data_IF_756247241297
#
_entry.id   IF_756247241297
#
_cell.length_a   1.000
_cell.length_b   1.000
_cell.length_c   1.000
_cell.angle_alpha   90.00
_cell.angle_beta   90.00
_cell.angle_gamma   90.00
#
_symmetry.space_group_name_H-M   'P 1'
#
loop_
_entity.id
_entity.type
_entity.pdbx_description
1 polymer ?
#
# COMPACT_ATOMS: atom_id res chain seq x y z
N UNK A 1 7.11 -48.72 16.62
CA UNK A 1 5.24 -47.81 15.66
C UNK A 1 5.45 -46.46 17.01
N UNK A 2 5.90 -45.98 15.29
CA UNK A 2 6.00 -44.42 15.50
C UNK A 2 4.89 -43.43 15.54
N UNK A 3 4.82 -43.09 16.50
CA UNK A 3 3.56 -42.03 17.30
C UNK A 3 3.51 -40.80 16.07
N UNK A 4 2.30 -40.78 15.18
CA UNK A 4 2.29 -39.34 14.62
C UNK A 4 1.78 -38.64 15.77
N UNK A 5 2.39 -37.94 15.71
CA UNK A 5 2.18 -36.28 15.94
C UNK A 5 1.05 -35.55 16.05
N UNK A 6 -0.35 -35.57 16.28
CA UNK A 6 -0.53 -34.28 16.88
C UNK A 6 -0.42 -33.37 16.04
N UNK A 7 -1.55 -32.47 15.52
CA UNK A 7 -1.21 -31.09 15.59
C UNK A 7 -0.79 -29.76 13.97
N UNK A 8 -0.90 -30.41 13.25
CA UNK A 8 -1.06 -29.47 11.96
C UNK A 8 -2.10 -27.86 12.20
N UNK A 9 -1.32 -27.18 13.04
CA UNK A 9 -2.02 -26.10 13.71
C UNK A 9 -1.97 -25.25 12.26
N UNK A 10 -3.36 -25.29 11.27
CA UNK A 10 -3.23 -24.06 10.40
C UNK A 10 -2.82 -22.86 10.34
N UNK A 11 -2.15 -21.92 9.87
CA UNK A 11 -1.61 -20.86 9.87
C UNK A 11 -2.46 -19.69 10.25
N UNK A 12 -2.99 -19.57 11.57
CA UNK A 12 -3.86 -18.74 11.53
C UNK A 12 -3.74 -17.64 10.71
N UNK A 13 -5.23 -17.36 10.58
CA UNK A 13 -5.36 -15.62 9.74
C UNK A 13 -4.78 -14.74 11.03
N UNK A 14 -4.73 -14.87 11.97
CA UNK A 14 -4.08 -14.21 13.21
C UNK A 14 -2.53 -13.79 13.34
N UNK A 15 -1.82 -15.00 12.86
CA UNK A 15 -0.44 -14.60 12.58
C UNK A 15 -0.34 -13.87 11.49
N UNK A 16 -0.58 -13.81 10.71
CA UNK A 16 -0.98 -13.19 9.04
C UNK A 16 -1.09 -11.70 9.83
N UNK A 17 -2.00 -11.57 10.31
CA UNK A 17 -2.69 -10.16 11.02
C UNK A 17 -1.65 -9.97 11.83
N UNK A 18 -1.00 -10.21 12.67
CA UNK A 18 0.24 -10.04 13.87
C UNK A 18 1.01 -9.60 13.04
N UNK A 19 1.53 -10.08 11.94
CA UNK A 19 3.40 -9.81 11.20
C UNK A 19 2.22 -8.55 10.45
N UNK A 20 1.08 -8.35 9.65
CA UNK A 20 0.34 -7.44 9.14
C UNK A 20 0.56 -5.72 10.21
N UNK A 21 -0.18 -6.21 11.08
CA UNK A 21 -0.37 -5.16 12.44
C UNK A 21 1.00 -4.48 12.88
N UNK A 22 2.60 -5.81 13.21
CA UNK A 22 4.20 -5.20 13.33
C UNK A 22 4.01 -3.98 12.10
N UNK A 23 4.11 -4.36 11.07
CA UNK A 23 4.71 -3.94 9.90
C UNK A 23 4.12 -2.51 9.64
N UNK A 24 2.77 -2.84 10.02
CA UNK A 24 1.87 -1.32 9.65
C UNK A 24 2.39 -0.43 10.76
N UNK A 25 2.25 -0.64 12.44
CA UNK A 25 2.97 0.04 13.58
C UNK A 25 4.26 0.45 13.51
N UNK A 26 4.94 0.24 12.69
CA UNK A 26 6.61 0.42 12.51
C UNK A 26 6.63 1.50 11.39
N UNK A 27 5.51 1.80 10.57
CA UNK A 27 5.52 2.71 9.80
C UNK A 27 5.34 4.44 10.02
N UNK A 28 6.10 4.84 9.19
CA UNK A 28 6.19 6.35 9.92
C UNK A 28 5.07 6.87 9.86
N UNK A 29 4.13 7.12 11.12
CA UNK A 29 3.29 8.10 11.01
C UNK A 29 3.13 9.75 10.57
N UNK A 30 2.37 10.23 10.00
CA UNK A 30 2.69 11.70 9.18
C UNK A 30 2.78 12.85 10.32
N UNK A 31 2.55 12.05 11.77
CA UNK A 31 3.39 13.19 12.57
C UNK A 31 4.73 13.63 13.14
N UNK A 32 5.45 12.34 12.44
CA UNK A 32 6.66 12.46 12.34
C UNK A 32 7.40 12.45 10.99
N UNK A 33 6.91 13.12 9.95
CA UNK A 33 7.86 13.71 8.62
C UNK A 33 7.96 14.94 9.40
N UNK A 34 9.22 15.16 9.58
CA UNK A 34 9.68 16.53 9.59
C UNK A 34 9.33 18.05 8.43
N UNK A 35 9.18 18.93 8.74
CA UNK A 35 8.21 19.48 8.08
C UNK A 35 8.72 20.00 6.65
N UNK A 36 10.06 19.25 6.39
CA UNK A 36 10.85 19.83 5.53
C UNK A 36 10.58 19.19 4.06
N UNK A 37 9.73 18.09 4.43
CA UNK A 37 9.46 17.21 3.45
C UNK A 37 8.19 17.50 2.61
N UNK A 38 7.54 18.24 3.78
CA UNK A 38 6.20 18.97 2.78
C UNK A 38 6.53 20.32 2.37
N UNK A 39 7.05 20.42 1.15
CA UNK A 39 7.49 21.80 0.49
C UNK A 39 7.03 23.01 1.02
N UNK A 40 7.88 23.80 1.58
CA UNK A 40 8.61 24.81 1.98
C UNK A 40 7.92 26.01 0.70
N UNK A 41 6.85 26.39 0.22
CA UNK A 41 6.55 27.39 -0.37
C UNK A 41 6.22 28.31 0.91
N UNK A 42 6.57 29.52 0.86
CA UNK A 42 6.53 30.90 1.85
C UNK A 42 7.87 30.86 2.55
N UNK A 43 8.99 31.63 1.51
CA UNK A 43 9.85 32.33 2.66
C UNK A 43 9.36 34.00 1.55
N UNK A 44 8.92 34.89 2.67
CA UNK A 44 8.32 36.65 2.37
C UNK A 44 9.98 37.08 2.76
N UNK A 45 10.26 36.91 2.06
CA UNK A 45 11.30 37.79 1.74
C UNK A 45 11.29 39.04 1.24
N UNK A 46 10.69 40.22 2.56
CA UNK A 46 10.46 41.55 2.07
C UNK A 46 11.69 42.35 1.61
N UNK A 47 12.33 42.29 0.25
CA UNK A 47 13.42 42.96 -0.25
C UNK A 47 12.63 43.87 -1.31
N UNK A 48 12.44 45.03 -1.65
CA UNK A 48 12.15 46.17 -2.56
C UNK A 48 13.63 46.29 -3.20
N UNK A 49 13.95 45.87 -4.67
CA UNK A 49 14.79 47.03 -5.19
C UNK A 49 14.01 46.70 -6.62
N UNK A 50 13.71 48.26 -7.34
CA UNK A 50 13.50 48.17 -8.46
C UNK A 50 14.40 47.88 -9.55
N UNK A 51 14.54 47.26 -10.88
CA UNK A 51 15.01 47.29 -11.79
C UNK A 51 13.79 46.86 -13.24
N UNK A 52 13.53 48.12 -14.33
CA UNK A 52 12.77 48.13 -14.90
C UNK A 52 13.69 47.82 -16.02
N UNK A 53 13.40 46.24 -16.39
CA UNK A 53 14.05 45.32 -17.97
C UNK A 53 12.93 44.27 -18.08
N UNK A 54 12.13 44.33 -19.31
CA UNK A 54 11.25 43.66 -19.38
C UNK A 54 11.89 42.87 -20.01
N UNK A 55 11.92 41.68 -19.60
CA UNK A 55 12.11 40.29 -20.13
C UNK A 55 11.09 39.04 -20.98
N UNK A 56 9.99 39.55 -22.00
CA UNK A 56 9.97 38.72 -22.45
C UNK A 56 9.99 37.49 -22.52
N UNK A 57 10.76 36.98 -22.15
CA UNK A 57 11.36 35.68 -22.03
C UNK A 57 9.94 34.77 -21.01
N UNK A 58 9.27 34.05 -21.55
CA UNK A 58 8.39 32.78 -20.66
C UNK A 58 9.42 31.73 -20.13
N UNK A 59 9.36 31.92 -18.66
CA UNK A 59 9.89 31.02 -17.79
C UNK A 59 8.96 29.88 -17.94
N UNK A 60 9.32 28.81 -18.98
CA UNK A 60 9.17 27.54 -19.07
C UNK A 60 10.09 27.34 -17.55
N UNK A 61 8.93 27.23 -16.43
CA UNK A 61 9.29 26.37 -15.22
C UNK A 61 9.74 25.32 -16.35
N UNK A 62 11.20 24.77 -15.52
CA UNK A 62 11.43 23.43 -15.63
C UNK A 62 10.79 22.70 -14.33
N UNK A 63 9.52 22.23 -14.54
CA UNK A 63 9.27 21.27 -13.53
C UNK A 63 9.87 20.07 -14.13
N UNK A 64 10.36 19.68 -12.90
CA UNK A 64 10.74 18.31 -13.09
C UNK A 64 10.00 17.23 -12.99
N UNK A 65 9.80 16.47 -14.04
CA UNK A 65 9.45 15.26 -13.95
C UNK A 65 8.96 15.11 -12.96
N UNK A 66 7.67 13.84 -12.07
CA UNK A 66 7.10 13.93 -11.09
C UNK A 66 7.73 12.38 -11.18
N UNK A 67 8.74 12.41 -9.69
CA UNK A 67 9.52 11.40 -9.55
C UNK A 67 9.19 10.63 -8.63
N UNK A 68 8.48 9.32 -9.56
CA UNK A 68 8.11 8.17 -9.62
C UNK A 68 8.33 7.05 -8.12
N UNK A 69 7.88 6.96 -6.64
CA UNK A 69 8.91 6.46 -5.53
C UNK A 69 8.61 4.86 -5.37
N UNK A 70 9.45 3.93 -5.76
CA UNK A 70 8.89 2.54 -5.65
C UNK A 70 9.49 2.22 -4.49
N UNK A 71 8.96 1.58 -3.51
CA UNK A 71 8.99 0.84 -2.43
C UNK A 71 8.90 -0.68 -2.13
N UNK A 72 9.65 -1.52 -1.92
CA UNK A 72 9.74 -2.40 -1.70
C UNK A 72 9.50 -3.62 -0.36
N UNK A 73 8.58 -4.43 0.09
CA UNK A 73 8.74 -4.57 1.62
C UNK A 73 8.72 -5.84 1.40
N UNK A 74 9.60 -6.75 2.96
CA UNK A 74 9.66 -8.13 2.49
C UNK A 74 9.20 -8.25 4.55
N UNK A 75 9.26 -10.02 4.80
CA UNK A 75 8.57 -9.99 5.95
C UNK A 75 8.96 -11.75 5.62
N UNK A 76 9.14 -12.16 6.81
CA UNK A 76 9.55 -13.52 6.74
C UNK A 76 8.50 -14.19 7.72
N UNK A 77 7.80 -15.40 7.03
CA UNK A 77 7.19 -16.57 7.78
C UNK A 77 7.02 -17.40 8.12
N UNK A 78 6.76 -17.84 9.07
CA UNK A 78 7.53 -19.34 9.57
C UNK A 78 6.59 -20.02 9.07
N UNK A 79 5.67 -20.36 8.19
CA UNK A 79 4.87 -21.21 7.52
C UNK A 79 4.73 -21.79 5.92
N UNK A 80 4.30 -22.74 5.78
CA UNK A 80 4.01 -22.87 4.32
C UNK A 80 3.30 -22.36 3.57
N UNK A 81 4.32 -22.01 2.36
CA UNK A 81 3.50 -21.01 1.23
C UNK A 81 1.74 -21.35 0.97
N UNK A 82 1.55 -22.31 0.68
CA UNK A 82 0.28 -22.61 0.27
C UNK A 82 -1.04 -22.07 1.50
N UNK A 83 -0.41 -22.54 2.94
CA UNK A 83 -1.02 -21.87 3.79
C UNK A 83 -0.91 -19.95 3.77
N UNK A 84 -0.20 -19.50 3.84
CA UNK A 84 -0.20 -17.65 3.85
C UNK A 84 -0.50 -17.26 1.94
N UNK A 85 -0.19 -18.24 1.47
CA UNK A 85 -1.05 -17.84 0.09
C UNK A 85 -2.58 -18.29 -0.27
N UNK A 86 -3.31 -19.25 0.89
CA UNK A 86 -4.24 -19.72 1.09
C UNK A 86 -5.50 -18.20 1.55
N UNK A 87 -4.89 -17.26 2.35
CA UNK A 87 -5.00 -16.02 3.29
C UNK A 87 -4.91 -14.75 2.12
N UNK A 88 -3.75 -14.56 1.72
CA UNK A 88 -3.43 -13.62 0.89
C UNK A 88 -4.41 -13.50 -0.49
N UNK A 89 -4.50 -14.54 -1.17
CA UNK A 89 -5.18 -14.21 -2.36
C UNK A 89 -6.45 -13.95 -2.92
N UNK A 90 -6.85 -14.39 -1.68
CA UNK A 90 -8.82 -13.72 -1.67
C UNK A 90 -8.63 -12.31 -2.08
N UNK A 91 -8.61 -11.66 -3.40
CA UNK A 91 -8.69 -10.28 -3.52
C UNK A 91 -9.77 -9.40 -2.78
N UNK A 92 -11.03 -10.55 -2.17
CA UNK A 92 -12.28 -9.55 -1.49
C UNK A 92 -11.99 -9.38 -0.18
N UNK A 93 -11.26 -9.72 0.66
CA UNK A 93 -10.42 -10.59 1.88
C UNK A 93 -9.81 -9.66 2.74
N UNK A 94 -9.70 -8.41 2.12
CA UNK A 94 -7.95 -7.86 2.75
C UNK A 94 -8.11 -7.58 4.07
N UNK A 95 -9.12 -6.80 4.16
CA UNK A 95 -10.04 -6.12 5.88
C UNK A 95 -9.68 -7.68 6.60
N UNK A 96 -9.76 -8.84 6.64
CA UNK A 96 -9.75 -9.86 7.35
C UNK A 96 -8.49 -10.28 8.11
N UNK A 97 -7.42 -10.19 7.01
CA UNK A 97 -6.12 -10.11 7.86
C UNK A 97 -4.87 -8.92 7.51
N UNK A 98 -5.45 -8.10 6.80
CA UNK A 98 -4.88 -6.77 6.96
C UNK A 98 -5.17 -5.49 8.15
N UNK A 99 -4.82 -5.23 8.94
CA UNK A 99 -5.34 -4.20 10.13
C UNK A 99 -5.88 -3.25 9.85
N UNK A 100 -5.33 -2.71 8.87
CA UNK A 100 -5.37 -1.08 8.62
C UNK A 100 -6.52 -0.88 7.59
N UNK A 101 -7.67 -1.99 7.56
CA UNK A 101 -9.00 -1.41 6.84
C UNK A 101 -9.69 -2.02 7.14
N UNK A 102 -10.82 -1.13 7.05
CA UNK A 102 -12.10 -1.65 7.51
C UNK A 102 -13.37 -2.49 6.75
N UNK A 103 -13.26 -2.19 5.73
CA UNK A 103 -14.18 -3.10 4.67
C UNK A 103 -13.39 -3.79 3.20
N UNK A 104 -13.78 -4.34 2.82
CA UNK A 104 -13.56 -4.93 1.33
C UNK A 104 -15.15 -5.39 1.12
N UNK A 105 -15.15 -4.39 -0.16
CA UNK A 105 -16.33 -4.74 -0.79
C UNK A 105 -16.02 -5.02 -2.42
N UNK A 106 -16.13 -6.11 -3.03
CA UNK A 106 -16.00 -6.29 -4.39
C UNK A 106 -17.21 -5.54 -5.12
N UNK A 107 -16.92 -4.50 -6.13
CA UNK A 107 -17.89 -3.69 -6.56
C UNK A 107 -18.16 -4.10 -8.04
N UNK A 108 -17.15 -4.72 -8.96
CA UNK A 108 -17.73 -5.33 -10.35
C UNK A 108 -16.47 -6.91 -10.50
N UNK A 109 -16.78 -7.51 -11.39
CA UNK A 109 -16.25 -8.56 -11.76
C UNK A 109 -15.87 -9.82 -10.94
N UNK A 110 -15.17 -10.98 -11.20
CA UNK A 110 -15.73 -12.08 -10.04
C UNK A 110 -13.94 -11.69 -8.91
N UNK A 111 -14.05 -12.64 -8.23
CA UNK A 111 -13.34 -12.61 -7.07
C UNK A 111 -11.92 -13.30 -7.42
N UNK A 112 -11.04 -12.81 -7.70
CA UNK A 112 -9.66 -13.53 -8.45
C UNK A 112 -9.82 -13.71 -9.55
N UNK A 113 -10.70 -12.85 -10.07
CA UNK A 113 -10.82 -12.84 -11.67
C UNK A 113 -10.09 -11.53 -12.37
N UNK A 114 -8.96 -11.61 -13.18
CA UNK A 114 -8.35 -10.08 -13.85
C UNK A 114 -9.10 -8.85 -14.18
N UNK A 115 -9.43 -8.51 -13.75
CA UNK A 115 -10.53 -6.56 -14.35
C UNK A 115 -11.14 -6.67 -13.30
N UNK A 116 -11.40 -7.92 -12.57
CA UNK A 116 -12.01 -7.24 -10.76
C UNK A 116 -11.57 -6.08 -10.03
N UNK A 117 -12.80 -5.34 -9.82
CA UNK A 117 -12.65 -3.85 -9.26
C UNK A 117 -13.20 -4.45 -7.66
N UNK A 118 -12.46 -3.90 -6.88
CA UNK A 118 -13.01 -3.68 -5.24
C UNK A 118 -12.63 -2.27 -4.45
N UNK A 119 -13.62 -2.01 -3.77
CA UNK A 119 -13.54 -0.89 -3.08
C UNK A 119 -13.32 -1.23 -1.26
N UNK A 120 -11.88 -0.59 -1.58
CA UNK A 120 -11.30 -0.50 0.17
C UNK A 120 -11.64 0.37 1.00
N UNK A 121 -12.18 0.47 2.23
CA UNK A 121 -11.94 1.55 3.16
C UNK A 121 -10.86 1.17 4.23
N UNK A 122 -9.93 2.66 4.64
CA UNK A 122 -9.06 2.24 5.68
C UNK A 122 -9.91 2.59 7.07
N UNK A 123 -9.34 2.28 7.94
CA UNK A 123 -10.05 3.04 9.63
C UNK A 123 -9.81 4.10 9.87
N UNK A 124 -10.57 5.04 9.96
CA UNK A 124 -10.35 6.67 10.38
C UNK A 124 -10.34 7.07 8.68
N UNK A 125 -10.07 6.75 7.86
CA UNK A 125 -9.39 6.72 6.53
C UNK A 125 -10.39 7.04 5.38
N UNK A 126 -9.76 7.68 4.43
CA UNK A 126 -10.40 7.46 3.13
C UNK A 126 -10.52 6.24 2.20
N UNK A 127 -11.26 5.98 1.12
CA UNK A 127 -12.34 4.77 0.21
C UNK A 127 -11.37 5.15 -0.92
N UNK A 128 -10.54 4.18 -0.98
CA UNK A 128 -9.85 3.50 -2.56
C UNK A 128 -10.87 2.55 -3.57
N UNK A 129 -10.73 2.84 -4.82
CA UNK A 129 -11.23 1.83 -5.75
C UNK A 129 -9.94 0.61 -5.86
N UNK A 130 -9.59 -0.05 -6.25
CA UNK A 130 -8.58 -1.12 -7.07
C UNK A 130 -9.11 -1.93 -8.02
N UNK A 131 -8.07 -2.57 -9.26
CA UNK A 131 -8.38 -2.89 -10.67
C UNK A 131 -7.12 -4.50 -10.24
N UNK A 132 -8.09 -5.51 -9.94
CA UNK A 132 -6.89 -6.27 -10.49
C UNK A 132 -6.35 -6.41 -11.79
N UNK A 133 -5.18 -6.62 -11.70
CA UNK A 133 -4.41 -6.64 -13.43
C UNK A 133 -4.03 -7.80 -13.57
N UNK A 134 -3.63 -8.82 -13.07
CA UNK A 134 -2.92 -10.00 -13.29
C UNK A 134 -3.19 -10.81 -11.79
N UNK A 135 -3.27 -12.40 -12.23
CA UNK A 135 -3.56 -13.16 -10.71
C UNK A 135 -2.79 -14.35 -11.27
N UNK A 136 -1.73 -14.73 -11.22
CA UNK A 136 -0.91 -16.15 -10.91
C UNK A 136 -1.08 -16.95 -9.65
N UNK A 137 -1.74 -18.57 -9.84
CA UNK A 137 -1.78 -19.32 -8.57
C UNK A 137 -0.47 -19.91 -8.20
N UNK A 138 0.10 -20.08 -9.45
CA UNK A 138 1.30 -20.95 -9.56
C UNK A 138 2.36 -20.30 -8.82
N UNK A 139 2.48 -19.08 -8.82
CA UNK A 139 3.74 -18.44 -8.55
C UNK A 139 3.09 -17.42 -7.58
N UNK A 140 2.06 -17.52 -7.11
CA UNK A 140 1.57 -16.78 -5.98
C UNK A 140 1.75 -15.73 -6.06
N UNK A 141 1.39 -14.69 -7.02
CA UNK A 141 1.04 -13.46 -7.15
C UNK A 141 0.11 -12.81 -7.95
N UNK A 142 -0.60 -11.85 -7.26
CA UNK A 142 -0.75 -10.64 -8.17
C UNK A 142 -0.44 -9.42 -8.03
N UNK A 143 -1.16 -8.39 -8.92
CA UNK A 143 -1.12 -7.14 -9.18
C UNK A 143 -2.35 -6.22 -9.24
N UNK A 144 -2.42 -5.24 -8.60
CA UNK A 144 -3.35 -4.17 -8.57
C UNK A 144 -3.03 -2.96 -9.00
N UNK A 145 -3.78 -2.09 -9.59
CA UNK A 145 -3.66 -0.44 -9.58
C UNK A 145 -4.99 0.20 -8.72
#
# INVERSE_FOLDING_TARGET
MLKCAEGAERVPVALIRALAARLFRDAPRRDKIPAWVQGSDQMKFTMMVLSLGASLGGSAAWADPPKTLRVTESVEIKAPIDEVWATVRDFDSLNKWHPGFASDELVSGGNGKVGAVRKLTIKDGPTFTERLLAFDAAHHSYRYK
#
